data_IF_025469751570
#
_entry.id   IF_025469751570
#
_cell.length_a   1.000
_cell.length_b   1.000
_cell.length_c   1.000
_cell.angle_alpha   90.00
_cell.angle_beta   90.00
_cell.angle_gamma   90.00
#
_symmetry.space_group_name_H-M   'P 1'
#
loop_
_entity.id
_entity.type
_entity.pdbx_description
1 polymer ?
#
# COMPACT_ATOMS: atom_id res chain seq x y z
N UNK A 1 2.77 3.13 -5.50
CA UNK A 1 1.95 4.21 -6.32
C UNK A 1 2.41 4.18 -7.77
N UNK A 2 1.62 3.92 -8.44
CA UNK A 2 2.16 4.52 -9.99
C UNK A 2 2.87 5.48 -10.73
N UNK A 3 3.75 5.08 -11.19
CA UNK A 3 4.94 5.93 -11.67
C UNK A 3 3.78 6.63 -13.00
N UNK A 4 3.56 7.86 -12.86
CA UNK A 4 2.57 8.56 -13.68
C UNK A 4 3.41 9.62 -14.52
N UNK A 5 3.96 9.36 -15.63
CA UNK A 5 4.26 10.18 -16.70
C UNK A 5 3.45 11.25 -17.38
N UNK A 6 3.14 12.69 -17.77
CA UNK A 6 2.78 13.46 -18.28
C UNK A 6 1.80 13.28 -19.21
N UNK A 7 2.07 12.03 -20.21
CA UNK A 7 0.59 11.03 -21.02
C UNK A 7 -0.39 11.03 -20.42
N UNK A 8 0.28 9.94 -18.92
CA UNK A 8 -1.06 9.46 -18.34
C UNK A 8 -2.09 10.65 -17.69
N UNK A 9 -1.34 11.58 -17.30
CA UNK A 9 -1.69 12.69 -16.41
C UNK A 9 -2.56 13.40 -17.16
N UNK A 10 -2.48 13.38 -18.58
CA UNK A 10 -3.36 14.21 -19.04
C UNK A 10 -4.61 13.10 -20.17
N UNK A 11 -4.36 12.50 -20.04
CA UNK A 11 -5.40 11.07 -20.59
C UNK A 11 -6.10 10.48 -19.57
N UNK A 12 -5.85 10.01 -18.34
CA UNK A 12 -6.47 9.13 -17.18
C UNK A 12 -6.39 9.99 -15.66
N UNK A 13 -6.02 11.19 -15.95
CA UNK A 13 -5.95 11.56 -13.96
C UNK A 13 -6.94 12.70 -14.34
N UNK A 14 -6.57 13.33 -15.16
CA UNK A 14 -7.66 15.32 -15.40
C UNK A 14 -8.77 14.77 -15.17
N UNK A 15 -9.43 14.18 -16.13
CA UNK A 15 -11.06 14.16 -16.84
C UNK A 15 -11.63 15.29 -16.36
N UNK A 16 -12.84 15.11 -15.87
CA UNK A 16 -13.64 16.55 -15.37
C UNK A 16 -12.96 17.40 -14.17
N UNK A 17 -12.05 16.71 -13.37
CA UNK A 17 -11.83 16.85 -12.29
C UNK A 17 -10.51 18.43 -11.97
N UNK A 18 -10.75 19.33 -11.58
CA UNK A 18 -10.30 20.74 -10.91
C UNK A 18 -8.86 19.94 -10.55
N UNK A 19 -7.30 20.70 -10.64
CA UNK A 19 -6.20 20.63 -10.04
C UNK A 19 -5.97 21.36 -8.70
N UNK A 20 -6.28 21.47 -7.85
CA UNK A 20 -5.40 22.61 -6.64
C UNK A 20 -4.22 22.30 -5.99
N UNK A 21 -3.04 23.28 -5.87
CA UNK A 21 -1.73 22.92 -5.25
C UNK A 21 -2.07 24.11 -4.25
N UNK A 22 -1.25 23.29 -2.98
CA UNK A 22 -0.90 24.07 -1.93
C UNK A 22 0.61 24.37 -2.40
N UNK A 23 1.22 25.90 -1.86
CA UNK A 23 2.20 26.21 -2.09
C UNK A 23 2.42 26.90 -0.69
N UNK A 24 3.85 26.21 -0.52
CA UNK A 24 4.14 26.76 1.36
C UNK A 24 4.83 28.20 0.69
N UNK A 25 5.51 29.24 1.96
CA UNK A 25 6.07 30.28 2.29
C UNK A 25 7.02 30.47 1.11
N UNK A 26 7.78 29.37 0.93
CA UNK A 26 8.77 29.66 -0.29
C UNK A 26 8.25 29.39 -1.92
N UNK A 27 7.07 29.13 -1.90
CA UNK A 27 6.49 28.59 -3.32
C UNK A 27 6.95 27.33 -3.90
N UNK A 28 7.19 26.60 -3.11
CA UNK A 28 7.46 25.27 -2.91
C UNK A 28 6.22 24.49 -3.48
N UNK A 29 5.64 23.59 -4.11
CA UNK A 29 4.19 22.87 -4.08
C UNK A 29 4.64 21.61 -3.12
N UNK A 30 3.92 21.97 -1.84
CA UNK A 30 3.89 20.72 -1.09
C UNK A 30 2.26 20.00 -1.08
N UNK A 31 1.58 20.16 -1.59
CA UNK A 31 0.25 19.30 -1.50
C UNK A 31 -0.85 19.67 -2.33
N UNK A 32 -1.62 18.88 -3.33
CA UNK A 32 -2.82 18.62 -3.80
C UNK A 32 -3.62 18.20 -3.19
N UNK A 33 -5.18 18.89 -4.16
CA UNK A 33 -5.90 17.82 -4.22
C UNK A 33 -6.72 17.82 -5.67
N UNK A 34 -7.08 16.70 -6.17
CA UNK A 34 -8.31 16.62 -7.67
C UNK A 34 -9.90 16.46 -7.24
N UNK A 35 -10.75 17.54 -7.63
CA UNK A 35 -11.84 17.88 -6.78
C UNK A 35 -12.67 18.20 -8.13
N UNK A 36 -13.89 17.90 -7.77
CA UNK A 36 -14.88 18.81 -8.51
C UNK A 36 -16.06 19.33 -7.75
N UNK A 37 -17.09 20.12 -8.36
CA UNK A 37 -18.29 20.58 -7.36
C UNK A 37 -19.09 20.78 -8.56
N UNK A 38 -20.18 20.06 -8.38
CA UNK A 38 -21.81 19.92 -8.88
C UNK A 38 -22.72 19.64 -7.90
N UNK A 39 -23.73 19.80 -8.11
CA UNK A 39 -25.34 19.86 -7.66
C UNK A 39 -25.22 19.73 -6.09
N UNK A 40 -24.80 21.35 -5.65
CA UNK A 40 -23.41 21.08 -4.48
C UNK A 40 -22.62 20.25 -3.64
N UNK A 41 -22.49 19.22 -3.84
CA UNK A 41 -21.18 18.44 -3.75
C UNK A 41 -19.85 18.57 -4.13
N UNK A 42 -19.07 18.49 -2.99
CA UNK A 42 -17.82 18.71 -3.33
C UNK A 42 -17.29 17.15 -3.31
N UNK A 43 -16.78 16.56 -4.84
CA UNK A 43 -15.79 15.06 -5.16
C UNK A 43 -14.78 15.04 -4.77
N UNK A 44 -13.79 14.65 -3.72
CA UNK A 44 -12.38 15.12 -3.75
C UNK A 44 -11.53 13.39 -3.96
N UNK A 45 -11.17 13.15 -5.03
CA UNK A 45 -10.91 11.83 -5.65
C UNK A 45 -9.69 11.58 -5.25
N UNK A 46 -8.79 12.91 -5.40
CA UNK A 46 -7.16 12.89 -4.67
C UNK A 46 -6.94 13.74 -3.71
N UNK A 47 -6.42 13.81 -2.73
CA UNK A 47 -5.97 14.87 -1.49
C UNK A 47 -4.41 13.73 -0.29
N UNK A 48 -3.94 14.56 -1.73
CA UNK A 48 -1.96 14.43 -1.25
C UNK A 48 -1.41 15.33 -1.22
N UNK A 49 -1.32 15.55 0.46
CA UNK A 49 -0.45 16.34 1.34
C UNK A 49 0.87 15.90 1.71
N UNK A 50 1.80 16.82 1.52
CA UNK A 50 3.39 16.03 1.87
C UNK A 50 3.58 15.83 3.19
N UNK A 51 3.32 17.06 4.14
CA UNK A 51 3.13 17.61 5.67
C UNK A 51 1.95 18.18 6.03
N UNK A 52 1.87 18.48 7.27
CA UNK A 52 0.68 19.08 8.03
C UNK A 52 0.46 19.92 7.92
N UNK A 53 1.41 20.86 7.44
CA UNK A 53 0.70 22.45 6.84
C UNK A 53 0.20 22.67 5.38
N UNK A 54 0.78 21.64 4.93
CA UNK A 54 -0.36 21.54 2.97
C UNK A 54 -1.68 20.81 3.38
N UNK A 55 -1.51 19.66 4.41
CA UNK A 55 -2.93 19.15 5.06
C UNK A 55 -3.82 20.43 5.55
N UNK A 56 -3.28 21.18 6.55
CA UNK A 56 -4.18 22.50 6.98
C UNK A 56 -4.53 23.04 5.69
N UNK A 57 -3.54 23.69 4.52
CA UNK A 57 -3.84 24.81 3.57
C UNK A 57 -4.71 24.11 2.84
N UNK A 58 -5.08 22.50 2.29
CA UNK A 58 -6.01 22.15 1.29
C UNK A 58 -6.71 21.89 2.17
N UNK A 59 -7.17 21.86 3.31
CA UNK A 59 -8.52 21.38 4.60
C UNK A 59 -9.14 23.11 4.27
N UNK A 60 -8.28 23.93 4.25
CA UNK A 60 -8.84 25.21 4.86
C UNK A 60 -9.30 26.18 3.09
N UNK A 61 -8.72 25.69 1.95
CA UNK A 61 -8.93 25.99 0.80
C UNK A 61 -10.65 24.95 0.49
N UNK A 62 -10.69 23.60 1.30
CA UNK A 62 -12.28 23.34 1.18
C UNK A 62 -13.39 23.62 2.09
N UNK A 63 -12.82 24.31 3.22
CA UNK A 63 -13.30 25.28 3.66
C UNK A 63 -13.99 26.57 3.21
N UNK A 64 -13.50 27.22 2.29
CA UNK A 64 -13.71 28.13 1.66
C UNK A 64 -14.72 27.84 1.07
N UNK A 65 -14.91 26.68 1.04
CA UNK A 65 -16.13 26.57 -0.27
C UNK A 65 -17.25 26.00 0.41
N UNK A 66 -17.37 26.62 1.60
CA UNK A 66 -18.59 26.13 2.84
C UNK A 66 -20.30 26.94 2.11
N UNK A 67 -19.61 27.70 2.02
CA UNK A 67 -21.25 28.54 1.14
C UNK A 67 -21.33 27.91 -0.48
N UNK A 68 -21.04 27.34 -0.85
CA UNK A 68 -21.65 26.42 -2.24
C UNK A 68 -21.68 24.97 -1.90
N UNK A 69 -21.64 24.12 -1.07
CA UNK A 69 -21.66 22.63 -1.11
C UNK A 69 -22.38 22.63 0.31
N UNK A 70 -23.30 21.21 0.33
CA UNK A 70 -23.49 20.52 1.12
C UNK A 70 -23.10 19.74 1.63
N UNK A 71 -22.49 19.01 0.47
CA UNK A 71 -22.07 17.57 1.25
C UNK A 71 -20.03 17.43 0.43
N UNK A 72 -19.43 16.85 1.20
CA UNK A 72 -18.24 16.43 1.00
C UNK A 72 -18.20 15.06 0.81
N UNK A 73 -17.18 14.69 -0.09
CA UNK A 73 -16.92 13.18 -0.16
C UNK A 73 -15.62 13.00 -0.71
N UNK A 74 -14.59 12.26 0.04
CA UNK A 74 -13.52 12.25 0.00
C UNK A 74 -12.93 10.87 -0.13
N UNK A 75 -11.82 10.55 -1.29
CA UNK A 75 -11.20 9.70 -1.05
C UNK A 75 -9.60 8.87 -0.55
N UNK A 76 -9.51 8.96 -0.01
CA UNK A 76 -8.60 8.89 1.31
C UNK A 76 -7.94 7.72 1.65
N UNK A 77 -6.35 7.63 2.10
CA UNK A 77 -5.77 6.53 2.57
C UNK A 77 -6.53 6.02 3.68
N UNK A 78 -6.30 4.67 4.18
CA UNK A 78 -6.52 4.52 5.52
C UNK A 78 -5.42 5.31 6.58
N UNK A 79 -4.56 5.50 6.21
CA UNK A 79 -3.51 6.20 6.87
C UNK A 79 -3.79 7.71 7.08
N UNK A 80 -4.22 7.69 6.41
CA UNK A 80 -4.72 9.49 6.54
C UNK A 80 -5.27 10.25 7.69
N UNK A 81 -4.61 10.74 8.69
CA UNK A 81 -5.36 11.62 9.93
C UNK A 81 -6.56 12.21 9.78
N UNK A 82 -6.96 13.27 8.37
CA UNK A 82 -7.57 13.99 8.33
C UNK A 82 -8.79 14.10 9.25
N UNK A 83 -9.77 12.56 9.03
CA UNK A 83 -10.81 12.22 9.96
C UNK A 83 -10.96 12.65 11.53
N UNK A 84 -9.91 12.34 12.19
CA UNK A 84 -9.57 12.77 13.54
C UNK A 84 -9.02 14.26 13.84
N UNK A 85 -8.59 14.83 12.96
CA UNK A 85 -8.42 16.16 13.06
C UNK A 85 -9.68 17.08 12.82
N UNK A 86 -11.09 16.52 12.64
CA UNK A 86 -12.74 17.30 12.79
C UNK A 86 -12.77 17.82 14.06
N UNK A 87 -13.88 18.57 14.25
CA UNK A 87 -14.21 18.56 15.21
C UNK A 87 -15.08 17.36 15.80
N UNK A 88 -15.85 17.12 14.71
CA UNK A 88 -16.87 15.92 14.87
C UNK A 88 -16.01 15.19 14.18
N UNK A 89 -15.76 13.93 14.72
CA UNK A 89 -14.90 12.80 13.55
C UNK A 89 -15.94 11.43 13.49
N UNK A 90 -17.00 11.73 14.06
CA UNK A 90 -17.79 10.42 13.53
C UNK A 90 -18.95 11.14 12.35
N UNK A 91 -17.72 10.57 11.66
CA UNK A 91 -18.37 11.16 10.37
C UNK A 91 -18.71 10.09 9.77
N UNK A 92 -19.57 9.51 8.43
CA UNK A 92 -19.87 8.13 7.69
C UNK A 92 -18.25 8.40 6.84
N UNK A 93 -17.77 6.73 7.36
CA UNK A 93 -16.77 6.61 6.58
C UNK A 93 -16.84 4.96 6.01
N UNK A 94 -16.31 4.42 5.20
CA UNK A 94 -16.45 3.33 4.56
C UNK A 94 -14.96 3.02 4.18
N UNK A 95 -14.64 1.53 4.23
CA UNK A 95 -12.94 0.59 3.80
C UNK A 95 -13.39 -0.06 2.68
N UNK A 96 -13.03 0.10 1.40
CA UNK A 96 -13.61 -0.78 0.51
C UNK A 96 -12.16 -1.55 0.32
N UNK A 97 -12.28 -2.88 -0.09
CA UNK A 97 -11.15 -3.54 -1.01
C UNK A 97 -10.82 -3.08 -2.16
N UNK A 98 -9.85 -2.53 -3.29
CA UNK A 98 -9.99 -1.88 -4.39
C UNK A 98 -9.43 -2.67 -5.13
N UNK A 99 -8.06 -2.42 -5.13
CA UNK A 99 -7.33 -3.39 -6.39
C UNK A 99 -6.64 -4.76 -5.39
N UNK A 100 -6.23 -5.50 -6.96
CA UNK A 100 -5.67 -6.62 -6.43
C UNK A 100 -4.60 -6.55 -6.91
N UNK A 101 -3.20 -7.63 -6.63
CA UNK A 101 -1.85 -7.53 -6.84
C UNK A 101 -1.43 -8.89 -6.70
N UNK A 102 -0.77 -9.38 -7.64
CA UNK A 102 -0.19 -10.40 -7.80
C UNK A 102 0.96 -10.57 -8.61
N UNK A 103 2.28 -11.30 -7.40
CA UNK A 103 3.87 -11.38 -7.79
C UNK A 103 3.81 -12.52 -9.13
N UNK A 104 4.08 -11.90 -10.34
CA UNK A 104 4.13 -12.38 -11.68
C UNK A 104 5.59 -13.59 -11.56
N UNK A 105 6.47 -13.20 -11.42
CA UNK A 105 7.95 -14.07 -11.12
C UNK A 105 8.76 -13.26 -9.36
N UNK A 106 8.54 -14.78 -8.79
CA UNK A 106 8.68 -14.59 -7.54
C UNK A 106 10.44 -14.34 -7.45
N UNK A 107 11.09 -15.31 -8.73
CA UNK A 107 12.77 -15.18 -8.57
C UNK A 107 13.44 -13.17 -8.97
N UNK A 108 12.42 -12.92 -10.10
CA UNK A 108 12.58 -11.82 -10.49
C UNK A 108 12.37 -10.36 -9.39
N UNK A 109 11.09 -10.78 -8.81
CA UNK A 109 10.44 -9.96 -7.63
C UNK A 109 11.76 -9.49 -6.84
N UNK A 110 12.49 -10.82 -5.90
CA UNK A 110 13.31 -11.01 -4.94
C UNK A 110 14.55 -10.48 -4.96
N UNK A 111 15.00 -10.17 -6.32
CA UNK A 111 16.21 -9.58 -7.11
C UNK A 111 16.31 -7.73 -6.63
N UNK A 112 14.82 -7.37 -6.67
CA UNK A 112 14.48 -5.77 -6.85
C UNK A 112 13.85 -5.46 -5.14
N UNK A 113 13.57 -6.40 -4.25
CA UNK A 113 12.75 -5.94 -3.08
C UNK A 113 13.47 -6.10 -2.10
N UNK A 114 13.35 -5.27 -1.38
CA UNK A 114 13.96 -4.83 0.18
C UNK A 114 13.54 -5.00 1.49
N UNK A 115 14.00 -5.72 1.97
CA UNK A 115 13.33 -6.47 3.21
C UNK A 115 14.38 -5.29 4.60
N UNK A 116 13.13 -5.26 5.69
CA UNK A 116 13.76 -5.04 6.86
C UNK A 116 14.73 -6.09 7.63
N UNK A 117 16.07 -5.59 7.40
CA UNK A 117 16.96 -6.67 7.81
C UNK A 117 17.56 -6.15 9.59
N UNK A 118 16.83 -5.11 9.68
CA UNK A 118 17.27 -4.72 11.43
C UNK A 118 17.20 -6.16 12.52
N UNK A 119 18.56 -6.12 12.87
CA UNK A 119 19.23 -7.44 14.16
C UNK A 119 18.32 -8.46 13.66
N UNK A 120 18.18 -8.92 12.32
CA UNK A 120 17.71 -10.22 12.14
C UNK A 120 18.33 -12.00 11.56
N UNK A 121 19.45 -12.23 12.36
CA UNK A 121 19.77 -12.70 12.61
C UNK A 121 19.32 -14.29 12.51
N UNK A 122 17.97 -14.86 12.20
CA UNK A 122 17.33 -15.91 11.73
C UNK A 122 17.22 -16.19 10.86
N UNK A 123 17.49 -17.43 9.78
CA UNK A 123 16.88 -17.55 8.51
C UNK A 123 15.85 -17.80 8.77
N UNK A 124 15.19 -17.53 7.58
CA UNK A 124 13.66 -17.62 7.11
C UNK A 124 13.52 -18.10 5.99
N UNK A 125 13.20 -19.51 5.78
CA UNK A 125 12.67 -20.05 4.48
C UNK A 125 11.52 -19.98 4.32
N UNK A 126 10.97 -19.90 2.76
CA UNK A 126 9.30 -19.76 2.28
C UNK A 126 9.73 -20.77 0.97
N UNK A 127 8.42 -21.12 1.01
CA UNK A 127 7.93 -22.65 0.10
C UNK A 127 6.81 -21.80 -0.24
N UNK A 128 7.35 -22.03 -1.73
CA UNK A 128 6.08 -21.16 -2.24
C UNK A 128 5.29 -22.01 -3.42
N UNK A 129 3.64 -21.94 -3.80
CA UNK A 129 2.90 -22.90 -4.30
C UNK A 129 2.25 -22.06 -5.16
N UNK A 130 1.76 -22.20 -6.56
CA UNK A 130 1.29 -21.55 -7.59
C UNK A 130 1.05 -22.28 -8.24
N UNK A 131 -0.35 -22.43 -8.62
CA UNK A 131 -1.13 -23.45 -9.11
C UNK A 131 -1.26 -23.25 -10.55
N UNK A 132 -1.22 -21.45 -11.11
CA UNK A 132 -1.38 -21.12 -12.67
C UNK A 132 0.05 -20.60 -13.04
N UNK A 133 1.01 -20.54 -12.45
CA UNK A 133 2.60 -20.20 -12.77
C UNK A 133 3.56 -20.77 -12.32
N UNK A 134 3.74 -22.48 -13.25
CA UNK A 134 4.14 -23.23 -12.30
C UNK A 134 6.15 -22.98 -11.79
N UNK A 135 6.54 -22.08 -12.79
CA UNK A 135 8.12 -21.22 -12.33
C UNK A 135 8.04 -20.62 -10.69
N UNK A 136 6.79 -20.40 -10.35
CA UNK A 136 6.74 -19.95 -8.64
C UNK A 136 6.42 -20.88 -7.72
N UNK A 137 6.96 -21.85 -8.54
CA UNK A 137 6.96 -23.13 -6.82
C UNK A 137 8.59 -23.40 -6.76
N UNK A 138 8.80 -22.33 -5.75
CA UNK A 138 9.83 -22.73 -5.57
C UNK A 138 10.47 -22.35 -4.12
N UNK A 139 11.39 -22.62 -3.53
CA UNK A 139 12.01 -22.38 -2.15
C UNK A 139 13.02 -20.94 -1.78
N UNK A 140 12.48 -19.84 -1.39
CA UNK A 140 13.43 -18.87 -1.01
C UNK A 140 13.71 -19.02 0.40
N UNK A 141 15.48 -18.71 0.42
CA UNK A 141 15.79 -18.54 1.54
C UNK A 141 16.48 -16.85 1.90
N UNK A 142 16.06 -16.24 3.23
CA UNK A 142 16.17 -15.48 3.64
C UNK A 142 17.07 -15.15 4.85
N UNK A 143 18.28 -14.73 4.79
CA UNK A 143 19.90 -14.59 5.80
C UNK A 143 20.89 -13.68 4.99
N UNK A 144 21.43 -13.39 6.18
CA UNK A 144 22.57 -12.58 6.29
C UNK A 144 22.27 -11.07 5.45
N UNK A 145 21.51 -10.55 4.70
CA UNK A 145 20.91 -9.51 3.71
C UNK A 145 21.07 -9.83 2.51
N UNK A 146 21.35 -11.55 2.02
CA UNK A 146 20.86 -12.06 0.53
C UNK A 146 20.19 -12.91 0.93
N UNK A 147 19.16 -12.61 -0.58
CA UNK A 147 18.01 -13.74 -0.81
C UNK A 147 18.07 -14.15 -1.23
N UNK A 148 18.39 -15.57 -1.73
CA UNK A 148 18.69 -17.11 -2.47
C UNK A 148 17.57 -17.81 -2.41
N UNK A 149 17.56 -18.35 -4.00
CA UNK A 149 16.33 -19.10 -4.46
C UNK A 149 17.25 -20.65 -3.86
N UNK A 150 16.50 -21.71 -3.51
CA UNK A 150 16.52 -22.99 -3.11
C UNK A 150 15.93 -23.87 -4.26
N UNK A 151 16.64 -25.00 -4.72
CA UNK A 151 15.71 -25.54 -6.04
C UNK A 151 15.83 -27.34 -4.91
N UNK A 152 15.92 -27.22 -3.59
CA UNK A 152 16.65 -28.83 -3.41
C UNK A 152 14.95 -29.12 -2.71
N UNK A 153 14.43 -30.26 -2.52
CA UNK A 153 13.52 -31.04 -1.44
C UNK A 153 13.82 -31.10 -0.39
N UNK A 154 15.05 -31.45 0.00
CA UNK A 154 16.02 -31.40 0.93
C UNK A 154 15.45 -30.98 2.30
N UNK A 155 14.78 -29.82 2.68
CA UNK A 155 13.88 -28.92 3.68
C UNK A 155 12.60 -28.59 3.70
N UNK A 156 11.98 -29.83 3.71
CA UNK A 156 10.35 -30.20 3.36
C UNK A 156 10.25 -29.99 5.32
N UNK A 157 10.72 -30.02 5.80
CA UNK A 157 10.61 -30.21 7.50
C UNK A 157 10.74 -28.32 7.97
N UNK A 158 11.55 -27.41 7.31
CA UNK A 158 11.54 -26.23 8.30
C UNK A 158 11.33 -25.22 7.41
N UNK A 159 10.61 -23.96 7.65
CA UNK A 159 10.24 -23.11 6.84
C UNK A 159 9.09 -22.69 6.91
N UNK A 160 8.40 -21.82 6.13
CA UNK A 160 7.25 -21.47 6.06
C UNK A 160 6.18 -21.49 4.70
N UNK A 161 5.14 -22.55 4.86
CA UNK A 161 4.29 -22.62 3.75
C UNK A 161 3.56 -21.96 3.20
N UNK A 162 3.11 -21.27 2.05
CA UNK A 162 2.12 -20.50 1.25
C UNK A 162 2.02 -20.64 0.00
N UNK A 163 1.08 -19.89 -0.69
CA UNK A 163 0.63 -19.93 -2.05
C UNK A 163 1.12 -18.28 -2.35
N UNK A 164 1.03 -18.96 -3.70
CA UNK A 164 1.46 -17.28 -4.22
C UNK A 164 0.35 -15.66 -3.80
N UNK A 165 -0.38 -16.09 -3.32
CA UNK A 165 -1.83 -14.99 -3.20
C UNK A 165 -1.44 -14.57 -1.78
N UNK A 166 -1.05 -15.44 -0.70
CA UNK A 166 -0.02 -15.17 0.40
C UNK A 166 0.79 -14.64 0.21
N UNK A 167 1.94 -14.75 -0.53
CA UNK A 167 3.01 -14.23 -0.39
C UNK A 167 2.90 -12.50 -1.23
N UNK A 168 1.88 -12.67 -2.62
CA UNK A 168 1.79 -11.22 -2.92
C UNK A 168 1.41 -10.28 -2.03
N UNK A 169 0.29 -10.90 -0.91
CA UNK A 169 -0.46 -9.86 -0.26
C UNK A 169 0.11 -8.98 1.15
N UNK A 170 1.53 -9.94 1.37
CA UNK A 170 2.17 -9.65 2.11
C UNK A 170 3.38 -8.77 1.88
N UNK A 171 4.23 -8.95 0.87
CA UNK A 171 4.75 -8.10 -0.16
C UNK A 171 4.20 -7.14 -0.36
N UNK A 172 3.01 -6.89 -0.86
CA UNK A 172 2.90 -5.32 -0.63
C UNK A 172 2.22 -4.38 0.56
N UNK A 173 2.39 -5.39 1.75
CA UNK A 173 2.00 -4.73 2.95
C UNK A 173 0.40 -4.38 3.65
N UNK A 174 -0.14 -5.33 2.16
CA UNK A 174 -1.52 -5.18 3.08
C UNK A 174 -2.01 -6.14 3.77
N UNK A 175 -1.22 -7.24 4.21
CA UNK A 175 -1.74 -8.10 5.32
C UNK A 175 -0.73 -8.62 5.67
N UNK A 176 -0.31 -8.82 6.91
CA UNK A 176 1.24 -9.14 7.89
C UNK A 176 1.13 -10.55 7.58
N UNK A 177 2.15 -11.47 7.87
CA UNK A 177 2.57 -12.90 8.57
C UNK A 177 2.11 -13.25 9.47
N UNK A 178 2.00 -12.20 10.67
CA UNK A 178 1.27 -13.08 11.71
C UNK A 178 -0.61 -12.89 11.87
N UNK A 179 -0.94 -12.10 10.72
CA UNK A 179 -2.18 -12.26 10.65
C UNK A 179 -2.84 -13.25 9.50
N UNK A 180 -1.66 -13.68 8.52
CA UNK A 180 -2.10 -14.81 7.98
C UNK A 180 -1.92 -16.41 8.46
N UNK A 181 -1.06 -16.29 9.67
CA UNK A 181 -0.84 -17.55 10.28
C UNK A 181 -2.32 -18.04 11.22
N UNK A 182 -2.89 -16.52 11.51
CA UNK A 182 -3.73 -16.61 12.42
C UNK A 182 -5.01 -17.25 11.11
N UNK A 183 -5.15 -16.94 10.32
CA UNK A 183 -6.00 -17.07 9.56
C UNK A 183 -5.56 -18.66 9.13
N UNK A 184 -4.51 -19.15 9.22
CA UNK A 184 -4.42 -20.30 8.79
C UNK A 184 -3.90 -20.27 6.78
N UNK A 185 -3.90 -19.25 6.19
CA UNK A 185 -3.60 -19.08 5.38
C UNK A 185 -2.16 -19.28 4.88
N UNK A 186 -1.25 -19.57 5.56
CA UNK A 186 0.37 -19.67 5.49
C UNK A 186 0.50 -20.65 6.85
N UNK A 187 1.38 -21.39 6.59
CA UNK A 187 1.70 -22.52 8.19
C UNK A 187 3.62 -22.41 8.20
N UNK A 188 4.02 -22.74 9.25
CA UNK A 188 5.34 -22.92 10.13
C UNK A 188 5.60 -22.46 11.49
N UNK A 189 6.68 -23.09 11.91
CA UNK A 189 7.00 -22.67 13.61
C UNK A 189 6.60 -21.10 13.73
N UNK A 190 6.23 -20.90 15.13
CA UNK A 190 5.78 -20.01 16.05
C UNK A 190 7.21 -18.38 15.50
N UNK A 191 8.36 -19.03 15.89
CA UNK A 191 9.92 -18.60 15.81
C UNK A 191 10.27 -18.28 14.12
N UNK A 192 9.78 -19.25 13.43
CA UNK A 192 9.22 -18.53 11.80
C UNK A 192 8.87 -17.68 11.46
N UNK A 193 7.66 -17.64 12.16
CA UNK A 193 6.57 -16.66 11.25
C UNK A 193 6.87 -15.20 12.16
N UNK A 194 7.43 -15.11 13.32
CA UNK A 194 7.87 -14.25 13.77
C UNK A 194 9.08 -13.38 13.33
N UNK A 195 10.15 -14.50 12.73
CA UNK A 195 11.37 -14.03 12.00
C UNK A 195 10.94 -12.66 10.44
N UNK A 196 10.22 -13.80 9.94
CA UNK A 196 9.14 -13.47 8.68
C UNK A 196 8.45 -12.02 8.90
N UNK A 197 7.42 -11.59 9.80
CA UNK A 197 7.39 -10.73 10.35
C UNK A 197 8.31 -9.84 10.23
N UNK A 198 9.30 -9.50 11.34
CA UNK A 198 10.03 -8.31 11.40
C UNK A 198 10.99 -7.91 10.40
N UNK A 199 11.23 -8.81 8.92
CA UNK A 199 11.78 -8.86 8.29
C UNK A 199 11.12 -7.76 7.10
N UNK A 200 9.72 -7.93 7.28
CA UNK A 200 8.53 -7.09 6.32
C UNK A 200 8.59 -5.85 6.83
N UNK A 201 8.84 -4.58 5.54
CA UNK A 201 8.36 -3.59 5.33
C UNK A 201 6.99 -2.94 6.07
N UNK A 202 7.57 -2.32 7.40
CA UNK A 202 6.01 -1.62 7.66
C UNK A 202 5.38 -0.69 6.71
N UNK A 203 4.96 -0.14 5.68
CA UNK A 203 4.82 0.23 4.17
C UNK A 203 3.50 0.02 4.12
N UNK A 204 2.07 0.73 3.96
CA UNK A 204 0.56 0.48 3.66
C UNK A 204 0.74 0.82 2.29
N UNK A 205 -0.28 -0.05 1.69
CA UNK A 205 0.18 0.17 0.28
C UNK A 205 -1.32 1.20 -0.43
N UNK A 206 -1.15 2.00 -1.00
CA UNK A 206 -1.77 2.94 -1.99
C UNK A 206 -2.07 2.79 -3.02
N UNK A 207 -3.44 2.66 -3.58
CA UNK A 207 -3.40 3.04 -5.30
C UNK A 207 -4.24 4.05 -5.76
N UNK A 208 -4.16 5.05 -6.39
CA UNK A 208 -5.07 5.91 -6.29
C UNK A 208 -5.79 6.11 -7.93
N UNK A 209 -4.99 5.32 -8.88
CA UNK A 209 -5.62 5.11 -10.25
C UNK A 209 -6.57 4.13 -10.27
N UNK A 210 -7.78 4.03 -11.75
CA UNK A 210 -8.51 3.13 -12.29
C UNK A 210 -7.74 3.02 -13.48
N UNK A 211 -6.92 1.54 -13.85
CA UNK A 211 -7.35 0.92 -15.36
C UNK A 211 -8.12 -0.20 -15.32
#
# INVERSE_FOLDING_TARGET
MLVRGRKWWLQAVYHDLTLAIYYDEDKNPTGYILYKIENSKMTVEEFVPLHNEARNGLWNFICQHDSMIKELEMIISETEPLPYMLQEPRIKAEVSPYFMARIVDVEQFFNQYELNWNDQQQEVILHITDSFAPWNNISVRLLNHEITIIKEETIKEKGIQMDINALSTIMFGYKRPLELNELELISGNEEEIRAFEKLMLVRKPLIYVFF
#
